data_IF_171362845217
#
_entry.id   IF_171362845217
#
_cell.length_a   1.000
_cell.length_b   1.000
_cell.length_c   1.000
_cell.angle_alpha   90.00
_cell.angle_beta   90.00
_cell.angle_gamma   90.00
#
_symmetry.space_group_name_H-M   'P 1'
#
loop_
_entity.id
_entity.type
_entity.pdbx_description
1 polymer ?
#
# COMPACT_ATOMS: atom_id res chain seq x y z
N UNK A 1 -16.06 15.10 18.02
CA UNK A 1 -15.02 15.03 19.02
C UNK A 1 -14.00 15.51 19.55
N UNK A 2 -13.77 16.72 19.00
CA UNK A 2 -12.28 17.70 19.02
C UNK A 2 -11.00 16.78 19.05
N UNK A 3 -10.65 16.28 18.13
CA UNK A 3 -9.50 15.39 17.64
C UNK A 3 -9.07 15.66 16.56
N UNK A 4 -7.41 15.97 16.96
CA UNK A 4 -6.68 16.29 15.59
C UNK A 4 -6.75 15.62 14.46
N UNK A 5 -6.60 16.07 13.63
CA UNK A 5 -6.92 15.30 12.04
C UNK A 5 -6.08 14.10 11.89
N UNK A 6 -6.10 12.94 11.76
CA UNK A 6 -5.27 11.55 11.31
C UNK A 6 -3.70 11.78 10.79
N UNK A 7 -2.87 11.28 10.95
CA UNK A 7 -1.44 11.35 10.37
C UNK A 7 -1.41 10.31 10.10
N UNK A 8 -0.67 10.77 8.51
CA UNK A 8 -0.23 9.84 7.64
C UNK A 8 0.90 8.97 8.47
N UNK A 9 0.70 7.31 7.82
CA UNK A 9 1.38 6.72 7.74
C UNK A 9 2.52 6.12 6.96
N UNK A 10 3.54 7.31 6.93
CA UNK A 10 4.86 7.38 5.75
C UNK A 10 6.01 6.80 5.76
N UNK A 11 6.16 6.42 7.19
CA UNK A 11 7.53 5.59 7.39
C UNK A 11 6.89 4.32 8.21
N UNK A 12 7.21 3.09 7.02
CA UNK A 12 6.84 1.70 7.45
C UNK A 12 7.77 0.95 8.26
N UNK A 13 8.63 1.85 9.14
CA UNK A 13 9.18 1.30 10.51
C UNK A 13 8.77 1.96 11.53
N UNK A 14 7.29 2.98 11.43
CA UNK A 14 7.09 3.43 12.88
C UNK A 14 5.74 2.22 13.28
N UNK A 15 5.79 2.03 14.74
CA UNK A 15 4.87 1.06 15.54
C UNK A 15 3.63 2.07 15.23
N UNK A 16 2.70 0.47 14.84
CA UNK A 16 0.74 0.49 15.12
C UNK A 16 0.37 0.72 16.40
N UNK A 17 -0.66 1.51 15.94
CA UNK A 17 -1.27 1.53 17.12
C UNK A 17 -1.94 0.17 17.49
N UNK A 18 -2.42 -0.58 18.42
CA UNK A 18 -2.92 -1.62 18.93
C UNK A 18 -4.66 -1.49 18.56
N UNK A 19 -5.24 -2.79 18.18
CA UNK A 19 -6.40 -3.02 17.93
C UNK A 19 -7.42 -3.88 18.24
N UNK A 20 -8.21 -4.04 18.74
CA UNK A 20 -9.04 -5.08 19.33
C UNK A 20 -9.94 -5.07 18.23
N UNK A 21 -10.59 -5.99 17.06
CA UNK A 21 -12.17 -6.02 16.38
C UNK A 21 -12.93 -6.59 17.26
N UNK A 22 -12.80 -7.69 18.53
CA UNK A 22 -14.07 -8.39 18.91
C UNK A 22 -15.35 -8.56 17.82
N UNK A 23 -14.31 -9.25 16.71
CA UNK A 23 -15.29 -9.89 15.65
C UNK A 23 -14.73 -11.60 15.63
N UNK A 24 -15.70 -12.03 15.26
CA UNK A 24 -15.60 -14.22 14.75
C UNK A 24 -16.39 -14.19 13.55
N UNK A 25 -15.71 -15.10 12.88
CA UNK A 25 -16.32 -15.89 11.72
C UNK A 25 -16.82 -16.91 12.10
N UNK A 26 -18.72 -16.94 11.35
CA UNK A 26 -19.30 -18.11 11.49
C UNK A 26 -19.16 -18.90 11.07
N UNK A 27 -18.23 -18.67 9.74
CA UNK A 27 -18.02 -19.95 8.89
C UNK A 27 -16.74 -21.36 9.87
N UNK A 28 -15.69 -21.03 10.40
CA UNK A 28 -15.04 -21.60 11.46
C UNK A 28 -14.85 -21.52 12.50
N UNK A 29 -15.41 -20.15 13.39
CA UNK A 29 -15.62 -19.99 14.75
C UNK A 29 -14.24 -19.26 15.27
N UNK A 30 -13.14 -19.00 14.31
CA UNK A 30 -11.58 -17.92 15.00
C UNK A 30 -12.42 -17.44 14.93
N UNK A 31 -11.49 -16.22 15.75
CA UNK A 31 -11.79 -14.70 15.93
C UNK A 31 -10.62 -14.65 14.64
N UNK A 32 -11.53 -12.66 14.42
CA UNK A 32 -10.12 -12.09 13.82
C UNK A 32 -8.67 -11.54 14.54
N UNK A 33 -7.66 -11.48 14.36
CA UNK A 33 -6.54 -11.04 14.92
C UNK A 33 -6.75 -9.74 15.83
N UNK A 34 -6.23 -9.90 17.13
CA UNK A 34 -5.76 -8.66 17.64
C UNK A 34 -4.76 -8.01 17.66
N UNK A 35 -4.39 -6.88 17.06
CA UNK A 35 -2.96 -6.24 16.88
C UNK A 35 -2.79 -5.73 18.37
N UNK A 36 -1.45 -6.14 18.95
CA UNK A 36 -1.41 -5.16 20.21
C UNK A 36 -0.56 -4.07 19.79
N UNK A 37 -0.21 -2.75 20.92
CA UNK A 37 -0.03 -1.75 20.71
C UNK A 37 1.66 -1.80 20.46
N UNK A 38 2.99 -1.29 19.44
CA UNK A 38 3.71 -1.31 19.32
C UNK A 38 4.39 -2.21 18.06
N UNK A 39 3.83 -3.34 17.35
CA UNK A 39 4.37 -3.41 16.11
C UNK A 39 4.30 -2.99 14.88
N UNK A 40 5.53 -3.05 14.37
CA UNK A 40 6.31 -2.83 13.28
C UNK A 40 5.62 -3.07 12.15
N UNK A 41 5.72 -3.34 10.61
CA UNK A 41 5.85 -3.90 9.78
C UNK A 41 7.12 -4.72 9.66
N UNK A 42 6.97 -5.80 9.04
CA UNK A 42 7.74 -7.17 9.05
C UNK A 42 7.33 -7.86 7.32
N UNK A 43 8.55 -8.50 7.22
CA UNK A 43 8.61 -9.16 5.76
C UNK A 43 7.53 -10.29 5.74
N UNK A 44 7.05 -10.85 4.68
CA UNK A 44 6.66 -11.76 4.70
C UNK A 44 7.43 -12.94 3.21
N UNK A 45 6.89 -13.63 3.15
CA UNK A 45 7.48 -14.58 2.01
C UNK A 45 7.57 -13.85 0.60
N UNK A 46 6.27 -13.43 0.64
CA UNK A 46 6.20 -13.10 -0.67
C UNK A 46 6.65 -11.28 -1.28
N UNK A 47 6.47 -10.62 0.02
CA UNK A 47 7.07 -9.64 -0.13
C UNK A 47 8.10 -8.74 0.83
N UNK A 48 9.05 -8.30 0.98
CA UNK A 48 9.47 -7.35 1.99
C UNK A 48 8.67 -5.72 1.59
N UNK A 49 8.57 -5.56 3.14
CA UNK A 49 8.48 -4.08 3.11
C UNK A 49 9.47 -3.17 2.89
N UNK A 50 10.86 -3.71 2.18
CA UNK A 50 11.70 -2.74 1.13
C UNK A 50 10.93 -2.48 -0.18
N UNK A 51 10.01 -3.82 -0.50
CA UNK A 51 9.69 -3.45 -1.77
C UNK A 51 8.70 -2.27 -1.96
N UNK A 52 7.36 -2.24 -0.31
CA UNK A 52 6.91 -0.86 -0.39
C UNK A 52 7.42 0.17 -0.38
N UNK A 53 8.58 0.38 0.28
CA UNK A 53 8.84 1.65 -0.16
C UNK A 53 9.46 1.96 -1.22
N UNK A 54 10.31 0.93 -2.19
CA UNK A 54 10.72 1.13 -3.26
C UNK A 54 9.49 0.85 -4.44
N UNK A 55 7.98 0.69 -3.89
CA UNK A 55 7.44 1.06 -4.98
C UNK A 55 7.02 2.40 -4.88
N UNK A 56 6.73 3.16 -3.64
CA UNK A 56 6.22 4.43 -3.34
C UNK A 56 7.48 5.58 -3.58
N UNK A 57 8.49 5.12 -3.52
CA UNK A 57 9.81 5.92 -4.53
C UNK A 57 9.73 6.16 -6.01
N UNK A 58 9.24 4.88 -6.35
CA UNK A 58 9.46 5.16 -7.79
C UNK A 58 7.90 5.69 -8.58
N UNK A 59 6.97 5.12 -7.34
CA UNK A 59 5.58 6.45 -7.88
C UNK A 59 5.69 7.89 -7.79
N UNK A 60 6.41 8.15 -6.33
CA UNK A 60 6.54 9.74 -6.62
C UNK A 60 7.46 9.91 -7.77
N UNK A 61 8.67 9.34 -8.05
CA UNK A 61 9.70 9.93 -9.31
C UNK A 61 8.38 10.11 -10.49
N UNK A 62 7.96 9.04 -10.91
CA UNK A 62 7.01 9.64 -11.72
C UNK A 62 5.79 10.62 -11.86
N UNK A 63 5.25 10.35 -10.60
CA UNK A 63 4.55 12.07 -10.42
C UNK A 63 5.72 13.07 -10.42
N UNK A 64 6.74 13.14 -9.97
CA UNK A 64 7.58 14.47 -10.16
C UNK A 64 7.96 14.35 -11.72
N UNK A 65 7.99 13.72 -12.60
CA UNK A 65 8.27 13.45 -13.81
C UNK A 65 6.98 13.73 -14.48
N UNK A 66 6.29 13.66 -14.11
CA UNK A 66 4.63 13.56 -15.23
C UNK A 66 4.73 12.76 -16.21
N UNK A 67 5.03 11.45 -15.60
CA UNK A 67 4.66 10.27 -16.44
C UNK A 67 4.98 9.05 -16.18
N UNK A 68 4.48 8.14 -16.44
CA UNK A 68 4.35 6.39 -15.90
C UNK A 68 5.26 5.99 -17.09
N UNK A 69 6.17 4.77 -16.91
CA UNK A 69 6.90 3.84 -17.96
C UNK A 69 6.47 2.64 -17.94
N UNK A 70 5.91 2.07 -18.60
CA UNK A 70 5.61 0.64 -19.48
C UNK A 70 6.51 -0.42 -19.54
N UNK A 71 6.56 -1.80 -19.43
CA UNK A 71 7.89 -2.84 -19.24
C UNK A 71 8.12 -2.84 -20.79
N UNK A 72 7.53 -1.95 -22.17
CA UNK A 72 8.17 -2.00 -23.36
C UNK A 72 9.12 -0.54 -22.88
N UNK A 73 9.15 0.48 -22.21
CA UNK A 73 9.89 1.60 -21.86
C UNK A 73 9.02 2.69 -22.26
N UNK A 74 7.68 2.51 -23.03
CA UNK A 74 7.25 3.40 -23.82
C UNK A 74 6.17 4.25 -22.62
N UNK A 75 6.46 5.66 -22.62
CA UNK A 75 6.05 6.76 -21.50
C UNK A 75 4.55 6.96 -21.68
N UNK A 76 3.58 7.42 -20.62
CA UNK A 76 2.03 7.61 -20.62
C UNK A 76 2.13 9.12 -20.15
N UNK A 77 1.81 9.85 -20.27
CA UNK A 77 1.65 11.22 -19.78
C UNK A 77 0.62 10.95 -18.34
N UNK A 78 1.13 11.57 -16.97
CA UNK A 78 -0.08 12.03 -15.99
C UNK A 78 -0.31 13.46 -16.67
N UNK A 79 -1.18 13.56 -17.46
CA UNK A 79 -2.14 14.66 -17.68
C UNK A 79 -3.26 15.18 -17.22
N UNK A 80 -3.75 15.99 -17.14
CA UNK A 80 -5.19 16.31 -15.89
C UNK A 80 -6.65 15.88 -17.01
N UNK A 81 -6.61 15.11 -17.53
CA UNK A 81 -7.43 14.28 -18.11
C UNK A 81 -7.93 12.70 -17.45
N UNK A 82 -6.57 11.88 -17.63
CA UNK A 82 -6.22 10.84 -17.12
C UNK A 82 -5.41 10.36 -16.07
N UNK A 83 -4.45 11.60 -16.09
CA UNK A 83 -3.67 10.60 -15.10
C UNK A 83 -3.69 10.52 -13.01
N UNK A 84 -4.73 10.80 -13.22
CA UNK A 84 -5.53 9.86 -11.87
C UNK A 84 -5.74 9.10 -12.15
N UNK A 85 -6.45 8.78 -13.14
CA UNK A 85 -7.40 7.55 -13.77
C UNK A 85 -5.79 6.50 -13.77
N UNK A 86 -4.77 6.74 -14.05
CA UNK A 86 -3.32 5.78 -14.23
C UNK A 86 -2.79 5.72 -13.08
N UNK A 87 -2.82 7.05 -12.30
CA UNK A 87 -2.09 6.47 -10.31
C UNK A 87 -2.56 5.48 -9.84
N UNK A 88 -3.95 5.66 -9.96
CA UNK A 88 -5.16 4.75 -9.59
C UNK A 88 -4.55 3.50 -9.69
N UNK A 89 -4.37 3.07 -10.87
CA UNK A 89 -4.53 1.92 -11.43
C UNK A 89 -2.83 1.54 -10.95
N UNK A 90 -2.20 2.28 -11.00
CA UNK A 90 -0.47 1.90 -10.16
C UNK A 90 -0.47 1.75 -8.90
N UNK A 91 -0.79 2.87 -8.29
CA UNK A 91 -1.00 2.59 -6.69
C UNK A 91 -1.84 1.31 -5.68
N UNK A 92 -3.02 1.23 -6.70
CA UNK A 92 -3.81 0.19 -5.86
C UNK A 92 -3.31 -1.13 -5.38
N UNK A 93 -2.87 -2.17 -6.84
CA UNK A 93 -2.75 -1.83 -7.69
C UNK A 93 -3.84 -2.57 -8.63
N UNK A 94 -4.61 -2.45 -9.76
CA UNK A 94 -5.46 -2.87 -11.07
C UNK A 94 -4.68 -3.48 -11.80
N UNK A 95 -5.76 -4.32 -12.31
CA UNK A 95 -5.24 -5.00 -13.69
C UNK A 95 -4.86 -3.69 -14.44
N UNK A 96 -5.26 -2.67 -14.55
CA UNK A 96 -4.75 -1.52 -15.72
C UNK A 96 -3.84 -1.21 -15.29
N UNK A 97 -3.01 -1.24 -14.10
CA UNK A 97 -1.62 -1.11 -14.07
C UNK A 97 -0.51 -0.87 -15.28
N UNK A 98 -0.31 0.11 -15.82
CA UNK A 98 0.88 0.24 -16.99
C UNK A 98 1.87 -0.33 -16.49
N UNK A 99 2.79 -0.83 -15.52
CA UNK A 99 3.70 -1.68 -15.13
C UNK A 99 3.71 -2.04 -13.44
N UNK A 100 3.05 -3.35 -13.50
CA UNK A 100 2.54 -4.00 -12.41
C UNK A 100 4.09 -4.66 -11.58
N UNK A 101 4.73 -5.02 -12.48
CA UNK A 101 6.44 -5.61 -11.33
C UNK A 101 6.87 -4.49 -11.58
N UNK A 102 7.13 -2.78 -11.42
CA UNK A 102 8.11 -1.85 -11.40
C UNK A 102 7.21 -1.22 -10.16
N UNK A 103 5.91 -0.89 -10.38
CA UNK A 103 4.81 0.41 -9.63
C UNK A 103 4.57 -0.81 -8.74
N UNK A 104 4.47 -2.04 -8.60
CA UNK A 104 3.81 -3.13 -7.78
C UNK A 104 2.62 -3.02 -7.41
N UNK A 105 2.09 -3.20 -6.04
CA UNK A 105 1.38 -3.37 -5.47
C UNK A 105 0.71 -2.42 -4.54
N UNK A 106 1.06 -1.13 -3.96
CA UNK A 106 1.47 -0.71 -2.54
C UNK A 106 0.18 -0.71 -1.76
N UNK A 107 -1.10 -0.24 -2.18
CA UNK A 107 -2.39 -0.26 -1.25
C UNK A 107 -2.56 -1.65 -0.46
N UNK A 108 -2.54 -2.62 -1.75
CA UNK A 108 -3.25 -3.67 -1.10
C UNK A 108 -1.78 -4.53 -0.43
N UNK A 109 -0.73 -4.50 -1.01
CA UNK A 109 0.25 -5.14 0.17
C UNK A 109 0.08 -4.42 1.78
N UNK A 110 0.03 -3.35 1.32
CA UNK A 110 -0.48 -2.44 2.96
C UNK A 110 -1.14 -3.17 3.91
N UNK A 111 -2.34 -3.73 3.16
CA UNK A 111 -3.20 -3.88 4.05
C UNK A 111 -2.58 -5.52 4.35
N UNK A 112 -2.13 -5.89 3.19
CA UNK A 112 -1.94 -7.26 3.94
C UNK A 112 -1.21 -7.84 4.90
N UNK A 113 0.45 -6.78 4.39
CA UNK A 113 1.26 -6.75 5.69
C UNK A 113 0.69 -6.35 7.10
N UNK A 114 -0.51 -5.16 6.61
CA UNK A 114 -0.85 -4.81 8.83
C UNK A 114 -1.90 -6.00 9.05
N UNK A 115 -2.54 -6.65 8.33
CA UNK A 115 -3.62 -7.77 8.58
C UNK A 115 -2.38 -9.08 8.90
N UNK A 116 -1.82 -9.28 8.58
CA UNK A 116 -0.46 -10.01 9.11
C UNK A 116 0.39 -9.93 10.07
N UNK A 117 0.49 -8.69 9.96
CA UNK A 117 1.41 -8.70 11.47
C UNK A 117 1.92 -9.22 12.81
N UNK A 118 2.94 -10.11 12.75
CA UNK A 118 3.33 -10.56 14.28
C UNK A 118 4.17 -10.21 14.91
#
# INVERSE_FOLDING_TARGET
>A
NGLARMIPFHNFHEPLEGYNPHLSSTQNGLPYASRPEGMTLCDMHEVSVQDLERWRERILDAINLGEVTDPNGDEYALDETFGIDVLGAIIESSRDSKNREYYGSLHNWGHVLMANIV
#
